data_IF_182883025672
#
_entry.id   IF_182883025672
#
_cell.length_a   1.000
_cell.length_b   1.000
_cell.length_c   1.000
_cell.angle_alpha   90.00
_cell.angle_beta   90.00
_cell.angle_gamma   90.00
#
_symmetry.space_group_name_H-M   'P 1'
#
loop_
_entity.id
_entity.type
_entity.pdbx_description
1 polymer ?
#
# COMPACT_ATOMS: atom_id res chain seq x y z
N UNK A 1 -16.88 -6.70 -7.74
CA UNK A 1 -16.89 -5.28 -6.47
C UNK A 1 -16.82 -4.07 -7.04
N UNK A 2 -17.23 -3.17 -7.00
CA UNK A 2 -16.92 -1.49 -6.69
C UNK A 2 -15.25 -1.61 -6.29
N UNK A 3 -14.80 -1.25 -7.10
CA UNK A 3 -13.26 -0.64 -6.72
C UNK A 3 -12.62 -0.17 -5.04
N UNK A 4 -13.69 0.68 -5.07
CA UNK A 4 -13.51 1.35 -3.68
C UNK A 4 -13.72 0.52 -2.89
N UNK A 5 -14.79 -0.49 -2.57
CA UNK A 5 -14.93 -1.10 -1.42
C UNK A 5 -14.13 -2.60 -1.68
N UNK A 6 -13.55 -2.63 -2.71
CA UNK A 6 -12.36 -3.41 -2.34
C UNK A 6 -11.12 -3.18 -2.11
N UNK A 7 -10.11 -1.86 -2.60
CA UNK A 7 -9.53 -0.95 -1.23
C UNK A 7 -10.19 -1.10 0.08
N UNK A 8 -11.08 -0.55 0.04
CA UNK A 8 -11.10 -0.16 1.84
C UNK A 8 -11.26 -2.11 2.36
N UNK A 9 -11.57 -3.08 1.77
CA UNK A 9 -11.38 -4.77 2.28
C UNK A 9 -9.85 -4.53 2.91
N UNK A 10 -9.08 -4.57 2.17
CA UNK A 10 -7.48 -4.55 2.45
C UNK A 10 -7.22 -3.79 3.83
N UNK A 11 -7.67 -2.20 4.02
CA UNK A 11 -7.19 -1.94 5.05
C UNK A 11 -7.32 -3.04 6.38
N UNK A 12 -8.51 -3.31 6.27
CA UNK A 12 -8.71 -3.62 7.38
C UNK A 12 -7.70 -5.48 7.92
N UNK A 13 -7.35 -5.98 6.73
CA UNK A 13 -6.29 -6.98 6.98
C UNK A 13 -4.74 -6.28 7.31
N UNK A 14 -4.28 -4.95 6.39
CA UNK A 14 -3.13 -4.44 6.61
C UNK A 14 -3.18 -4.20 8.45
N UNK A 15 -4.36 -3.62 8.51
CA UNK A 15 -4.40 -2.70 10.14
C UNK A 15 -4.14 -3.80 11.01
N UNK A 16 -5.10 -5.23 10.88
CA UNK A 16 -4.68 -6.53 11.45
C UNK A 16 -3.45 -6.69 11.74
N UNK A 17 -2.42 -7.04 10.52
CA UNK A 17 -1.05 -7.31 10.23
C UNK A 17 -0.17 -6.65 11.10
N UNK A 18 -0.55 -5.25 10.80
CA UNK A 18 0.48 -4.28 11.72
C UNK A 18 0.35 -4.40 13.12
N UNK A 19 -0.78 -4.87 13.55
CA UNK A 19 -1.07 -5.05 14.87
C UNK A 19 -0.39 -6.47 15.65
N UNK A 20 -0.84 -7.26 14.85
CA UNK A 20 0.06 -8.45 14.92
C UNK A 20 1.80 -8.54 15.11
N UNK A 21 2.68 -7.78 14.37
CA UNK A 21 3.80 -8.23 13.77
C UNK A 21 4.81 -6.91 14.44
N UNK A 22 4.35 -5.99 14.69
CA UNK A 22 5.32 -4.86 14.87
C UNK A 22 4.37 -4.22 16.21
N UNK A 23 6.10 -3.82 16.56
CA UNK A 23 5.75 -3.12 17.79
C UNK A 23 5.19 -1.51 17.99
N UNK A 24 4.80 -1.39 19.27
CA UNK A 24 3.94 0.32 19.24
C UNK A 24 4.37 1.50 18.44
N UNK A 25 5.68 1.83 18.60
CA UNK A 25 6.72 2.31 17.96
C UNK A 25 6.76 2.87 16.54
N UNK A 26 6.76 1.21 15.76
CA UNK A 26 6.96 1.09 14.56
C UNK A 26 5.60 0.64 13.70
N UNK A 27 4.58 0.77 14.23
CA UNK A 27 2.86 0.83 14.20
C UNK A 27 2.82 2.38 13.58
N UNK A 28 3.09 3.18 14.87
CA UNK A 28 3.34 4.50 14.94
C UNK A 28 3.69 5.34 13.16
N UNK A 29 4.73 4.96 13.26
CA UNK A 29 6.17 5.58 12.31
C UNK A 29 5.30 4.56 10.79
N UNK A 30 4.59 3.46 10.76
CA UNK A 30 3.99 3.16 9.57
C UNK A 30 3.02 3.59 9.16
N UNK A 31 1.90 3.88 10.05
CA UNK A 31 0.87 4.87 10.12
C UNK A 31 1.28 6.08 9.27
N UNK A 32 2.21 6.99 9.68
CA UNK A 32 2.89 7.79 9.37
C UNK A 32 3.09 8.02 7.80
N UNK A 33 4.34 6.52 7.67
CA UNK A 33 4.28 6.55 6.37
C UNK A 33 3.30 6.24 4.96
N UNK A 34 2.38 5.44 5.99
CA UNK A 34 1.33 5.87 4.89
C UNK A 34 0.30 6.70 4.58
N UNK A 35 0.20 7.62 5.81
CA UNK A 35 -0.36 8.83 5.07
C UNK A 35 0.44 9.69 3.86
N UNK A 36 1.69 9.73 4.54
CA UNK A 36 2.73 11.02 3.54
C UNK A 36 2.80 9.79 2.20
N UNK A 37 3.07 8.89 1.54
CA UNK A 37 2.98 8.31 0.26
C UNK A 37 1.41 8.23 -0.04
N UNK A 38 0.40 8.34 0.59
CA UNK A 38 -0.93 8.29 0.22
C UNK A 38 -1.24 9.77 -0.24
N UNK A 39 -0.65 10.99 0.33
CA UNK A 39 -0.17 12.45 -0.67
C UNK A 39 0.08 12.16 -1.36
N UNK A 40 1.61 11.49 -1.74
CA UNK A 40 2.40 12.10 -2.94
C UNK A 40 1.43 10.96 -3.67
N UNK A 41 1.10 10.18 -3.58
CA UNK A 41 0.55 9.54 -4.64
C UNK A 41 -0.69 9.53 -5.45
N UNK A 42 -1.42 10.27 -4.53
CA UNK A 42 -2.38 11.37 -4.92
C UNK A 42 -2.16 12.42 -5.41
N UNK A 43 -1.25 13.23 -5.40
CA UNK A 43 -0.55 14.31 -5.93
C UNK A 43 -0.05 13.80 -7.55
N UNK A 44 0.80 12.81 -7.52
CA UNK A 44 0.92 12.31 -8.69
C UNK A 44 0.20 11.32 -9.61
N UNK A 45 -0.94 10.95 -9.44
CA UNK A 45 -2.31 10.74 -10.01
C UNK A 45 -3.11 11.82 -10.47
N UNK A 46 -2.74 12.91 -9.36
CA UNK A 46 -3.02 13.88 -10.09
C UNK A 46 -2.91 14.93 -11.63
N UNK A 47 -1.44 14.54 -11.49
CA UNK A 47 -0.27 14.88 -12.30
C UNK A 47 -0.79 14.39 -13.75
N UNK A 48 -0.89 12.80 -13.53
CA UNK A 48 -1.08 12.09 -14.54
C UNK A 48 -2.53 12.22 -15.42
N UNK A 49 -3.43 12.67 -14.10
CA UNK A 49 -4.57 12.96 -14.83
C UNK A 49 -4.53 14.40 -15.54
N UNK A 50 -4.28 15.33 -15.26
CA UNK A 50 -3.82 16.91 -15.69
C UNK A 50 -3.05 16.66 -17.09
N UNK A 51 -2.63 15.79 -17.16
CA UNK A 51 -1.51 15.30 -18.52
C UNK A 51 -2.53 15.99 -19.74
N UNK A 52 -2.38 17.34 -20.45
CA UNK A 52 -3.17 17.63 -21.37
C UNK A 52 -2.65 17.14 -22.60
N UNK A 53 -1.58 16.28 -23.16
CA UNK A 53 -1.24 16.05 -24.33
C UNK A 53 -2.10 14.58 -24.66
N UNK A 54 -2.76 13.94 -23.88
CA UNK A 54 -3.48 12.82 -24.53
C UNK A 54 -4.69 12.95 -24.52
N UNK A 55 -5.94 12.31 -24.85
CA UNK A 55 -7.22 12.39 -24.83
C UNK A 55 -8.06 11.95 -23.65
N UNK A 56 -9.01 12.21 -23.10
CA UNK A 56 -9.74 12.66 -22.33
C UNK A 56 -9.87 10.79 -21.83
N UNK A 57 -10.04 9.97 -22.92
CA UNK A 57 -10.31 8.84 -22.82
C UNK A 57 -8.95 8.04 -23.00
N UNK A 58 -8.17 8.00 -23.31
CA UNK A 58 -6.88 7.58 -23.25
C UNK A 58 -6.56 7.79 -21.57
N UNK A 59 -6.38 8.83 -20.93
CA UNK A 59 -6.01 9.01 -19.56
C UNK A 59 -6.78 8.24 -18.84
N UNK A 60 -8.11 8.24 -18.60
CA UNK A 60 -9.13 7.47 -17.92
C UNK A 60 -9.08 6.26 -18.09
N UNK A 61 -8.42 5.68 -19.21
CA UNK A 61 -8.01 4.02 -19.49
C UNK A 61 -6.28 3.81 -18.88
N UNK A 62 -5.66 4.44 -18.46
CA UNK A 62 -4.38 4.40 -18.40
C UNK A 62 -4.59 4.62 -16.41
N UNK A 63 -5.22 5.48 -15.88
CA UNK A 63 -5.50 5.69 -14.65
C UNK A 63 -6.29 4.26 -14.39
N UNK A 64 -6.84 3.84 -15.14
CA UNK A 64 -7.84 2.81 -14.85
C UNK A 64 -6.80 1.54 -14.49
N UNK A 65 -6.33 1.50 -15.37
CA UNK A 65 -5.17 0.42 -15.09
C UNK A 65 -4.07 0.53 -14.05
N UNK A 66 -3.58 1.43 -14.17
CA UNK A 66 -2.66 2.00 -13.10
C UNK A 66 -3.36 1.56 -11.33
N UNK A 67 -4.80 2.14 -11.50
CA UNK A 67 -5.03 1.73 -10.07
C UNK A 67 -5.07 0.41 -9.62
N UNK A 68 -5.95 -0.44 -10.97
CA UNK A 68 -5.96 -2.20 -10.85
C UNK A 68 -4.56 -2.80 -10.41
N UNK A 69 -3.28 -2.01 -11.41
CA UNK A 69 -2.40 -2.77 -11.24
C UNK A 69 -2.00 -3.19 -9.98
N UNK A 70 -1.70 -1.73 -9.49
CA UNK A 70 -0.91 -1.38 -7.61
C UNK A 70 -2.18 -1.92 -6.87
N UNK A 71 -4.07 -2.15 -7.49
CA UNK A 71 -4.67 -2.60 -6.01
C UNK A 71 -4.51 -4.38 -5.94
N UNK A 72 -4.21 -4.80 -7.09
CA UNK A 72 -3.56 -6.59 -7.40
C UNK A 72 -2.77 -6.08 -6.80
N UNK A 73 -1.19 -5.58 -7.07
CA UNK A 73 0.01 -6.48 -6.84
C UNK A 73 0.18 -6.11 -5.06
N UNK A 74 -0.86 -4.76 -4.61
CA UNK A 74 -0.70 -4.99 -3.20
C UNK A 74 -1.32 -6.26 -2.14
N UNK A 75 -2.64 -6.87 -2.75
CA UNK A 75 -2.98 -8.02 -2.66
C UNK A 75 -1.79 -9.50 -2.52
N UNK A 76 -1.18 -9.12 -3.58
CA UNK A 76 -0.46 -10.21 -3.85
C UNK A 76 1.34 -10.43 -2.68
N UNK A 77 1.62 -8.95 -2.56
CA UNK A 77 2.38 -8.44 -1.70
C UNK A 77 2.25 -9.12 -0.69
N UNK A 78 1.10 -8.53 0.21
CA UNK A 78 0.34 -8.66 1.30
C UNK A 78 0.22 -10.25 1.97
N UNK A 79 0.11 -10.91 0.81
CA UNK A 79 -0.09 -12.36 1.13
C UNK A 79 1.58 -13.23 1.34
N UNK A 80 2.23 -12.44 0.08
CA UNK A 80 3.91 -13.17 0.44
C UNK A 80 4.44 -12.88 1.74
N UNK A 81 4.41 -11.62 1.91
CA UNK A 81 4.49 -10.62 3.60
C UNK A 81 4.23 -11.92 4.89
N UNK A 82 2.65 -11.87 4.90
CA UNK A 82 1.95 -12.96 5.76
C UNK A 82 2.61 -14.25 5.71
N UNK A 83 2.92 -14.64 4.67
CA UNK A 83 3.53 -16.19 4.73
C UNK A 83 4.88 -16.37 4.98
N UNK A 84 5.65 -14.96 4.54
CA UNK A 84 7.06 -15.13 5.30
C UNK A 84 7.72 -14.78 6.74
N UNK A 85 6.45 -13.79 7.59
CA UNK A 85 5.94 -13.44 8.60
C UNK A 85 5.70 -14.25 9.64
N UNK A 86 4.99 -15.47 9.03
CA UNK A 86 4.17 -16.53 9.79
C UNK A 86 5.30 -17.16 9.88
N UNK A 87 6.56 -17.59 9.57
CA UNK A 87 7.04 -18.20 9.80
C UNK A 87 8.90 -18.07 10.25
N UNK A 88 8.50 -16.20 10.59
CA UNK A 88 9.96 -15.83 11.32
C UNK A 88 9.31 -15.22 12.79
N UNK A 89 8.16 -15.78 13.28
CA UNK A 89 7.37 -14.58 14.76
C UNK A 89 8.41 -14.35 15.57
N UNK A 90 8.98 -13.33 15.23
CA UNK A 90 9.01 -12.27 16.64
C UNK A 90 8.63 -11.20 16.01
N UNK A 91 8.29 -10.24 17.35
CA UNK A 91 7.65 -8.50 16.90
C UNK A 91 9.20 -7.58 16.59
N UNK A 92 8.56 -7.30 15.08
CA UNK A 92 9.63 -6.28 14.75
C UNK A 92 9.96 -5.05 15.35
N UNK A 93 10.54 -4.73 15.30
CA UNK A 93 11.05 -2.66 15.54
C UNK A 93 11.88 -2.82 14.30
N UNK A 94 11.81 -1.46 14.01
CA UNK A 94 12.05 -0.34 13.55
C UNK A 94 13.47 -0.23 12.97
N UNK A 95 14.19 -0.92 14.29
CA UNK A 95 15.65 -1.30 14.00
C UNK A 95 16.01 -2.53 14.02
N UNK A 96 15.26 -3.33 13.64
CA UNK A 96 15.20 -4.86 13.27
C UNK A 96 15.54 -5.49 11.82
N UNK A 97 16.32 -5.73 11.49
CA UNK A 97 16.79 -6.32 10.13
C UNK A 97 16.03 -7.15 9.40
N UNK A 98 15.04 -6.49 8.39
CA UNK A 98 13.99 -6.94 7.40
C UNK A 98 12.88 -6.23 7.79
N UNK A 99 13.21 -5.17 8.74
CA UNK A 99 11.83 -4.08 8.87
C UNK A 99 11.61 -3.18 7.19
N UNK A 100 12.97 -3.17 6.58
CA UNK A 100 12.30 -2.45 5.13
C UNK A 100 11.50 -2.97 4.10
N UNK A 101 11.51 -4.40 4.25
CA UNK A 101 10.56 -5.64 3.68
C UNK A 101 9.11 -4.93 3.90
N UNK A 102 8.64 -5.25 5.05
CA UNK A 102 7.51 -4.96 5.31
C UNK A 102 6.92 -3.52 5.59
N UNK A 103 7.60 -2.77 5.36
CA UNK A 103 7.96 -1.00 5.41
C UNK A 103 7.21 -0.72 4.05
N UNK A 104 7.97 -1.33 3.07
CA UNK A 104 7.51 -0.83 1.69
C UNK A 104 6.71 -1.71 1.18
N UNK A 105 5.77 -2.93 1.27
CA UNK A 105 4.33 -3.24 1.40
C UNK A 105 3.60 -2.33 1.81
N UNK A 106 3.74 -1.73 3.17
CA UNK A 106 3.04 -0.65 3.50
C UNK A 106 2.62 -0.01 2.89
N UNK A 107 3.78 0.80 2.31
CA UNK A 107 3.46 2.21 1.51
C UNK A 107 2.89 1.99 0.19
N UNK A 108 3.14 1.18 -0.38
CA UNK A 108 2.55 0.65 -1.70
C UNK A 108 1.10 0.57 -2.09
N UNK A 109 0.69 0.84 -1.24
CA UNK A 109 -1.16 0.53 -1.28
C UNK A 109 -1.50 2.06 -1.77
N UNK A 110 -1.02 2.79 -2.15
CA UNK A 110 -1.37 4.59 -1.99
C UNK A 110 -2.15 4.79 -3.70
N UNK A 111 -1.96 3.88 -4.06
CA UNK A 111 -2.43 4.54 -5.68
C UNK A 111 -3.92 3.96 -5.97
#
# INVERSE_FOLDING_TARGET
MPLWLYRQWFLSYQWQFNFTYFTVRTRDLNSTLFDLVDVISALLMGQILDFERFSRRTRAKIGFFLVVFFVEANWILGQICQVHYAKTATTLDWSSPGYELGAFVFTLQTV
#
